data_IF_039756571374
#
_entry.id   IF_039756571374
#
_cell.length_a   1.000
_cell.length_b   1.000
_cell.length_c   1.000
_cell.angle_alpha   90.00
_cell.angle_beta   90.00
_cell.angle_gamma   90.00
#
_symmetry.space_group_name_H-M   'P 1'
#
loop_
_entity.id
_entity.type
_entity.pdbx_description
1 polymer ?
#
# COMPACT_ATOMS: atom_id res chain seq x y z
N UNK A 1 7.35 -10.59 19.57
CA UNK A 1 8.93 -11.05 19.24
C UNK A 1 9.81 -9.01 19.51
N UNK A 2 10.34 -8.74 19.88
CA UNK A 2 10.97 -7.06 19.89
C UNK A 2 11.62 -6.79 18.51
N UNK A 3 11.91 -6.17 17.93
CA UNK A 3 13.20 -5.65 17.19
C UNK A 3 13.60 -4.34 17.23
N UNK A 4 14.74 -4.07 17.56
CA UNK A 4 15.58 -2.74 17.89
C UNK A 4 16.88 -2.79 16.88
N UNK A 5 17.30 -1.19 16.69
CA UNK A 5 18.35 -1.51 15.80
C UNK A 5 18.25 -1.41 14.40
N UNK A 6 19.32 -1.87 13.58
CA UNK A 6 19.20 -2.05 12.25
C UNK A 6 19.76 -3.60 11.82
N UNK A 7 18.90 -4.16 11.06
CA UNK A 7 19.20 -5.51 10.29
C UNK A 7 18.93 -5.74 8.79
N UNK A 8 19.54 -6.60 8.20
CA UNK A 8 19.58 -6.91 6.94
C UNK A 8 19.04 -8.19 6.83
N UNK A 9 18.15 -9.08 7.70
CA UNK A 9 17.49 -10.23 7.06
C UNK A 9 16.40 -9.83 7.27
N UNK A 10 15.05 -10.50 6.52
CA UNK A 10 13.78 -10.31 6.72
C UNK A 10 13.11 -11.52 8.20
N UNK A 11 12.35 -11.15 8.14
CA UNK A 11 11.43 -11.85 9.12
C UNK A 11 10.31 -12.31 8.48
N UNK A 12 10.48 -13.91 8.54
CA UNK A 12 8.92 -15.12 7.95
C UNK A 12 8.57 -15.42 9.26
N UNK A 13 6.81 -14.80 8.78
CA UNK A 13 6.21 -15.41 9.94
C UNK A 13 5.69 -16.96 9.21
N UNK A 14 5.94 -17.88 10.04
CA UNK A 14 5.69 -19.46 9.59
C UNK A 14 4.03 -19.93 9.95
N UNK A 15 3.32 -19.04 10.78
CA UNK A 15 1.97 -19.66 11.44
C UNK A 15 1.49 -18.93 12.41
N UNK A 16 0.07 -18.96 12.19
CA UNK A 16 -0.35 -18.49 13.78
C UNK A 16 -0.36 -16.84 13.92
N UNK A 17 -1.08 -16.31 15.09
CA UNK A 17 -1.10 -15.04 15.18
C UNK A 17 -0.48 -14.51 16.01
N UNK A 18 0.99 -14.05 15.88
CA UNK A 18 2.20 -13.75 16.48
C UNK A 18 2.15 -12.09 16.08
N UNK A 19 2.57 -11.42 17.77
CA UNK A 19 2.74 -9.78 17.59
C UNK A 19 4.86 -9.57 17.61
N UNK A 20 4.31 -8.96 16.53
CA UNK A 20 5.67 -8.34 16.14
C UNK A 20 5.85 -6.65 16.62
N UNK A 21 7.16 -6.65 17.74
CA UNK A 21 7.50 -5.29 17.85
C UNK A 21 8.33 -4.78 17.17
N UNK A 22 8.08 -3.53 16.35
CA UNK A 22 9.00 -2.66 15.56
C UNK A 22 8.97 -1.46 16.67
N UNK A 23 10.67 -1.33 16.94
CA UNK A 23 10.59 0.12 18.11
C UNK A 23 12.22 0.30 17.70
N UNK A 24 12.32 1.94 16.80
CA UNK A 24 12.89 2.27 16.31
C UNK A 24 14.32 1.31 15.63
N UNK A 25 12.88 0.56 14.56
CA UNK A 25 13.71 -1.20 13.79
C UNK A 25 13.85 -0.45 12.74
N UNK A 26 15.27 -0.81 11.63
CA UNK A 26 15.37 -0.50 10.29
C UNK A 26 16.14 -1.88 10.09
N UNK A 27 14.64 -2.95 9.09
CA UNK A 27 15.08 -4.04 8.54
C UNK A 27 15.41 -3.45 7.05
N UNK A 28 16.68 -4.18 6.31
CA UNK A 28 16.47 -3.67 5.01
C UNK A 28 17.28 -4.69 4.24
N UNK A 29 16.48 -5.84 3.07
CA UNK A 29 16.74 -6.78 2.95
C UNK A 29 17.23 -6.71 1.37
N UNK A 30 17.86 -7.40 0.96
CA UNK A 30 18.67 -7.64 -0.89
C UNK A 30 17.64 -8.39 -1.31
N UNK A 31 17.08 -9.42 -1.12
CA UNK A 31 15.48 -10.30 -1.70
C UNK A 31 14.57 -10.42 -0.85
N UNK A 32 13.70 -10.57 -1.35
CA UNK A 32 12.19 -11.04 -0.35
C UNK A 32 11.70 -9.88 0.41
N UNK A 33 10.65 -10.42 1.12
CA UNK A 33 9.82 -9.30 2.18
C UNK A 33 10.82 -9.13 3.26
N UNK A 34 10.74 -8.06 3.88
CA UNK A 34 11.39 -7.25 5.14
C UNK A 34 10.50 -8.25 6.00
N UNK A 35 9.18 -8.35 6.00
CA UNK A 35 8.22 -8.84 6.96
C UNK A 35 7.21 -9.92 5.62
N UNK A 36 7.37 -11.33 5.65
CA UNK A 36 6.29 -12.02 4.90
C UNK A 36 5.69 -12.64 6.03
N UNK A 37 4.17 -12.60 5.51
CA UNK A 37 3.18 -13.22 6.33
C UNK A 37 2.79 -14.53 5.47
N UNK A 38 2.69 -15.37 5.77
CA UNK A 38 1.29 -16.32 4.87
C UNK A 38 0.31 -16.48 5.24
N UNK A 39 -0.51 -17.18 3.95
CA UNK A 39 -1.73 -17.61 4.55
C UNK A 39 -1.86 -18.49 5.82
N UNK A 40 -3.65 -18.44 6.30
CA UNK A 40 -4.07 -18.32 7.51
C UNK A 40 -3.01 -17.82 8.67
N UNK A 41 -2.58 -16.51 8.35
CA UNK A 41 -1.66 -16.25 9.86
C UNK A 41 -2.41 -14.65 9.65
N UNK A 42 -2.51 -14.38 11.25
CA UNK A 42 -3.06 -13.09 11.48
C UNK A 42 -1.58 -12.61 12.55
N UNK A 43 -1.07 -11.11 11.50
CA UNK A 43 0.44 -10.87 12.12
C UNK A 43 0.34 -9.35 12.48
N UNK A 44 0.00 -8.96 13.95
CA UNK A 44 0.06 -7.95 14.64
C UNK A 44 1.15 -7.23 14.58
N UNK A 45 2.11 -6.20 14.03
CA UNK A 45 2.49 -5.02 13.82
C UNK A 45 2.64 -4.50 14.57
N UNK A 46 3.25 -3.90 15.60
CA UNK A 46 2.67 -2.80 16.74
C UNK A 46 4.35 -1.91 16.52
N UNK A 47 3.91 -0.37 15.85
CA UNK A 47 5.35 0.22 15.96
C UNK A 47 5.41 1.15 16.79
N UNK A 48 6.56 1.75 17.33
CA UNK A 48 7.06 2.30 18.64
C UNK A 48 8.21 3.23 17.74
N UNK A 49 8.06 4.55 17.51
CA UNK A 49 8.87 5.37 17.11
C UNK A 49 9.34 5.40 15.83
N UNK A 50 10.29 5.88 15.50
CA UNK A 50 10.43 5.40 13.82
C UNK A 50 11.23 4.30 12.89
N UNK A 51 10.45 4.03 12.20
CA UNK A 51 10.98 2.43 11.70
C UNK A 51 10.89 2.60 10.29
N UNK A 52 11.71 1.97 9.66
CA UNK A 52 11.89 1.46 8.31
C UNK A 52 12.00 0.06 8.11
N UNK A 53 11.17 -0.50 7.37
CA UNK A 53 11.44 -1.57 6.47
C UNK A 53 11.39 -1.96 5.05
N UNK A 54 11.78 -2.80 4.26
CA UNK A 54 11.95 -3.03 2.74
C UNK A 54 13.05 -3.30 2.22
N UNK A 55 13.24 -2.68 1.11
CA UNK A 55 14.60 -2.77 0.14
C UNK A 55 15.53 -1.49 -0.29
N UNK A 56 16.66 -1.65 0.00
CA UNK A 56 17.47 -0.60 -1.00
C UNK A 56 17.67 -1.02 -2.42
N UNK A 57 17.24 -1.98 -2.94
CA UNK A 57 17.20 -1.92 -4.42
C UNK A 57 16.28 -1.03 -5.41
N UNK A 58 17.06 -0.66 -6.30
CA UNK A 58 16.44 0.65 -6.83
C UNK A 58 16.71 -0.04 -8.33
N UNK A 59 16.92 -1.34 -9.51
CA UNK A 59 16.89 -1.96 -10.18
C UNK A 59 15.84 -2.59 -10.28
N UNK A 60 15.54 -2.63 -11.60
CA UNK A 60 14.09 -3.06 -12.54
C UNK A 60 14.08 -4.79 -12.13
N UNK A 61 14.95 -5.16 -12.59
CA UNK A 61 14.83 -6.54 -12.61
C UNK A 61 15.03 -8.06 -11.78
N UNK A 62 15.70 -6.84 -10.41
CA UNK A 62 16.13 -7.70 -9.45
C UNK A 62 14.87 -8.81 -8.58
N UNK A 63 15.20 -9.44 -7.90
CA UNK A 63 13.98 -10.32 -7.31
C UNK A 63 13.22 -9.25 -6.71
N UNK A 64 11.69 -9.76 -6.69
CA UNK A 64 10.63 -8.78 -5.93
C UNK A 64 11.22 -8.46 -4.69
N UNK A 65 11.25 -7.59 -3.58
CA UNK A 65 11.43 -6.96 -2.79
C UNK A 65 10.46 -6.23 -2.16
N UNK A 66 9.51 -6.59 -0.75
CA UNK A 66 8.72 -5.81 -0.19
C UNK A 66 9.06 -5.46 1.05
N UNK A 67 8.20 -3.91 1.67
CA UNK A 67 8.31 -3.96 3.06
C UNK A 67 7.31 -4.97 3.90
N UNK A 68 6.52 -5.48 3.40
CA UNK A 68 5.50 -6.04 4.44
C UNK A 68 4.57 -7.00 3.00
N UNK A 69 5.26 -8.43 2.74
CA UNK A 69 4.59 -9.10 2.08
C UNK A 69 3.32 -9.92 2.99
N UNK A 70 2.24 -9.82 2.52
CA UNK A 70 1.04 -10.57 2.88
C UNK A 70 0.21 -10.89 1.92
N UNK A 71 0.28 -12.55 2.17
CA UNK A 71 -0.18 -13.91 1.19
C UNK A 71 -1.28 -13.69 1.27
N UNK A 72 -2.13 -14.23 0.10
CA UNK A 72 -3.52 -14.70 -0.13
C UNK A 72 -4.13 -15.44 1.14
N UNK A 73 -5.12 -15.09 1.87
CA UNK A 73 -5.93 -15.28 3.03
C UNK A 73 -4.59 -15.38 4.17
N UNK A 74 -3.75 -14.27 4.51
CA UNK A 74 -2.80 -13.74 5.21
C UNK A 74 -3.97 -12.31 5.88
N UNK A 75 -3.67 -12.08 6.86
CA UNK A 75 -3.97 -10.69 7.80
C UNK A 75 -2.77 -10.17 8.43
N UNK A 76 -2.73 -8.27 7.70
CA UNK A 76 -1.32 -7.75 8.77
C UNK A 76 -2.43 -6.80 9.50
N UNK A 77 -2.24 -6.43 10.99
CA UNK A 77 -2.56 -5.52 11.86
C UNK A 77 -1.43 -4.53 11.89
N UNK A 78 -1.21 -3.29 11.25
CA UNK A 78 -0.18 -2.20 11.85
C UNK A 78 -1.04 -1.77 12.74
N UNK A 79 -0.26 -1.18 13.48
CA UNK A 79 -1.11 -0.68 14.72
C UNK A 79 0.21 0.23 15.45
N UNK A 80 -0.26 1.24 16.27
CA UNK A 80 0.56 1.77 17.58
C UNK A 80 -0.42 2.54 18.38
N UNK A 81 -0.25 3.35 19.51
CA UNK A 81 -0.70 3.90 20.54
C UNK A 81 -0.67 5.38 19.98
N UNK A 82 -0.68 5.93 18.74
CA UNK A 82 -0.68 7.27 18.38
C UNK A 82 0.11 7.14 17.05
N UNK A 83 -0.57 8.12 16.34
CA UNK A 83 0.09 8.48 15.07
C UNK A 83 1.24 9.38 14.93
N UNK A 84 2.02 9.59 16.23
CA UNK A 84 3.67 9.98 16.38
C UNK A 84 4.48 8.55 15.89
N UNK A 85 4.19 7.62 15.62
CA UNK A 85 4.86 6.12 15.69
C UNK A 85 4.84 6.29 14.29
N UNK A 86 5.75 5.68 13.81
CA UNK A 86 5.97 5.99 11.88
C UNK A 86 6.22 4.64 11.29
N UNK A 87 5.93 3.94 10.47
CA UNK A 87 6.46 2.86 9.51
C UNK A 87 7.07 3.33 8.79
N UNK A 88 7.99 3.06 7.31
CA UNK A 88 8.43 3.28 6.06
C UNK A 88 8.88 2.12 5.98
N UNK A 89 7.91 1.30 4.50
CA UNK A 89 7.71 0.62 4.14
C UNK A 89 8.22 1.09 2.52
N UNK A 90 9.21 0.09 2.16
CA UNK A 90 9.81 0.26 0.62
C UNK A 90 9.32 -1.05 -0.35
N UNK A 91 9.03 -0.92 -1.43
CA UNK A 91 8.75 -2.21 -2.11
C UNK A 91 9.45 -2.00 -3.34
N UNK A 92 9.94 -2.86 -4.45
CA UNK A 92 10.81 -3.16 -5.49
C UNK A 92 10.47 -4.49 -6.38
N UNK A 93 9.46 -4.00 -7.29
CA UNK A 93 8.90 -4.88 -7.88
C UNK A 93 7.48 -5.55 -6.95
N UNK A 94 7.23 -5.14 -6.07
CA UNK A 94 6.19 -5.46 -5.03
C UNK A 94 5.40 -4.30 -4.41
N UNK A 95 4.27 -4.59 -3.91
CA UNK A 95 3.92 -3.61 -2.68
C UNK A 95 5.11 -3.27 -1.98
N UNK A 96 4.87 -2.23 -1.30
CA UNK A 96 5.57 -1.47 0.27
C UNK A 96 4.57 -2.46 1.28
N UNK A 97 3.42 -2.15 1.23
CA UNK A 97 2.52 -3.46 2.46
C UNK A 97 1.60 -3.87 1.31
N UNK A 98 1.67 -5.64 0.82
CA UNK A 98 1.08 -6.08 0.22
C UNK A 98 1.26 -7.29 -0.44
N UNK A 99 0.87 -7.29 -2.20
CA UNK A 99 1.33 -8.16 -2.85
C UNK A 99 2.66 -7.81 -3.00
N UNK A 100 3.00 -9.33 -3.78
CA UNK A 100 4.66 -9.15 -4.67
C UNK A 100 4.58 -9.93 -6.47
N UNK A 101 5.02 -9.02 -6.90
CA UNK A 101 5.01 -9.61 -8.65
C UNK A 101 6.23 -10.46 -8.85
N UNK A 102 5.95 -11.93 -9.49
CA UNK A 102 7.21 -12.81 -9.40
C UNK A 102 7.27 -12.70 -10.85
N UNK A 103 6.47 -12.41 -12.12
CA UNK A 103 6.84 -12.92 -13.36
C UNK A 103 5.14 -12.53 -13.87
N UNK A 104 4.93 -12.73 -15.53
CA UNK A 104 3.55 -12.33 -16.31
C UNK A 104 3.08 -13.72 -15.79
N UNK A 105 3.36 -14.77 -15.05
CA UNK A 105 2.72 -16.15 -14.99
C UNK A 105 2.89 -16.32 -13.79
N UNK A 106 3.05 -16.12 -12.87
CA UNK A 106 2.89 -15.85 -11.41
C UNK A 106 2.85 -14.58 -10.72
N UNK A 107 1.87 -14.37 -9.95
CA UNK A 107 1.29 -12.72 -9.25
C UNK A 107 0.51 -13.52 -7.82
N UNK A 108 1.27 -13.09 -6.68
CA UNK A 108 1.19 -13.10 -5.31
C UNK A 108 0.03 -12.46 -5.07
N UNK A 109 -1.21 -13.00 -4.76
CA UNK A 109 -2.45 -11.48 -4.01
C UNK A 109 -2.03 -11.82 -3.06
N UNK A 110 -2.44 -10.47 -2.52
CA UNK A 110 -1.92 -9.97 -1.46
C UNK A 110 -3.67 -10.25 -0.37
N UNK A 111 -3.22 -10.62 0.84
CA UNK A 111 -4.29 -10.65 1.82
C UNK A 111 -5.05 -9.10 2.50
N UNK A 112 -5.55 -9.20 3.68
CA UNK A 112 -6.23 -8.53 4.57
C UNK A 112 -4.88 -7.13 5.29
N UNK A 113 -5.03 -6.02 4.60
CA UNK A 113 -4.22 -5.67 5.25
C UNK A 113 -5.73 -4.12 6.12
N UNK A 114 -5.01 -4.25 7.64
CA UNK A 114 -5.32 -3.08 8.64
C UNK A 114 -4.47 -2.33 9.44
N UNK A 115 -4.83 -1.12 9.05
CA UNK A 115 -3.72 0.08 9.89
C UNK A 115 -4.33 1.11 10.80
N UNK A 116 -4.08 1.09 11.60
CA UNK A 116 -4.72 1.70 12.85
C UNK A 116 -3.63 2.57 13.86
N UNK A 117 -4.08 4.03 13.87
CA UNK A 117 -3.43 4.49 14.87
C UNK A 117 -1.69 4.55 14.74
N UNK A 118 -1.17 4.89 13.76
CA UNK A 118 -0.44 5.10 13.38
C UNK A 118 0.16 5.98 11.95
N UNK A 119 1.21 6.43 11.58
CA UNK A 119 1.62 7.12 10.25
C UNK A 119 2.53 6.08 9.65
N UNK A 120 1.91 5.99 8.20
CA UNK A 120 2.53 5.05 7.20
C UNK A 120 2.91 5.89 6.52
N UNK A 121 4.65 5.68 5.59
CA UNK A 121 5.04 6.22 4.78
C UNK A 121 5.18 5.11 3.87
N UNK A 122 4.33 4.40 2.60
CA UNK A 122 4.47 3.34 1.60
C UNK A 122 5.21 3.55 0.72
N UNK A 123 5.98 3.55 -0.03
CA UNK A 123 6.66 3.81 -1.23
C UNK A 123 7.29 2.58 -2.27
N UNK A 124 6.61 2.41 -3.52
CA UNK A 124 6.96 1.58 -4.43
C UNK A 124 7.84 2.29 -5.33
N UNK A 125 8.70 1.54 -6.06
CA UNK A 125 9.46 1.92 -7.10
C UNK A 125 9.14 1.68 -8.19
N UNK A 126 8.08 0.76 -8.61
CA UNK A 126 7.99 -0.12 -9.90
C UNK A 126 6.01 0.07 -10.17
N UNK A 127 6.10 0.41 -11.53
CA UNK A 127 4.39 0.27 -11.64
C UNK A 127 3.73 -0.84 -11.92
N UNK A 128 4.49 -1.83 -11.47
CA UNK A 128 3.67 -3.05 -11.54
C UNK A 128 2.93 -2.85 -9.79
N UNK A 129 2.93 -2.33 -8.91
CA UNK A 129 2.15 -2.90 -7.32
C UNK A 129 2.23 -1.29 -7.16
N UNK A 130 0.65 -1.24 -6.51
CA UNK A 130 0.53 -0.07 -5.70
C UNK A 130 0.86 -0.45 -4.53
N UNK A 131 0.80 1.17 -3.25
CA UNK A 131 2.15 1.18 -2.89
C UNK A 131 1.74 0.25 -1.31
N UNK A 132 0.56 0.50 -1.38
CA UNK A 132 -0.25 -1.01 -0.70
C UNK A 132 -1.70 -1.30 -1.03
N UNK A 133 -1.66 -2.27 -1.48
CA UNK A 133 -2.66 -2.91 -1.95
C UNK A 133 -2.19 -4.09 -2.80
N UNK A 134 -2.34 -4.66 -3.89
CA UNK A 134 -1.99 -5.58 -5.24
C UNK A 134 -0.78 -5.20 -5.82
N UNK A 135 0.22 -5.99 -5.94
CA UNK A 135 1.28 -6.20 -6.93
C UNK A 135 0.90 -7.08 -8.29
N UNK A 136 1.44 -6.73 -9.40
CA UNK A 136 1.47 -7.32 -11.35
C UNK A 136 -0.40 -7.80 -11.07
N UNK A 137 -0.62 -8.91 -11.31
CA UNK A 137 -1.75 -9.34 -11.64
C UNK A 137 -2.39 -9.85 -10.93
N UNK A 138 -1.77 -9.61 -9.39
CA UNK A 138 -2.66 -9.79 -8.69
C UNK A 138 -3.94 -9.06 -7.76
N UNK A 139 -4.48 -9.86 -7.23
CA UNK A 139 -5.61 -9.24 -6.02
C UNK A 139 -5.26 -8.63 -5.02
N UNK A 140 -6.46 -7.61 -4.31
CA UNK A 140 -6.06 -7.85 -2.51
C UNK A 140 -6.98 -8.17 -1.74
N UNK A 141 -6.58 -8.37 -0.69
CA UNK A 141 -8.16 -8.26 0.43
C UNK A 141 -8.37 -6.73 0.40
N UNK A 142 -9.57 -6.60 1.98
CA UNK A 142 -9.89 -5.47 2.41
C UNK A 142 -8.55 -4.64 2.91
N UNK A 143 -8.48 -3.01 2.39
CA UNK A 143 -7.50 -2.42 2.58
C UNK A 143 -8.42 -1.56 3.97
N UNK A 144 -8.17 -1.89 5.21
CA UNK A 144 -9.14 -1.06 6.43
C UNK A 144 -7.63 0.16 6.71
N UNK A 145 -8.04 1.19 6.98
CA UNK A 145 -7.44 2.22 7.60
C UNK A 145 -8.17 3.05 8.39
N UNK A 146 -7.62 3.52 9.54
CA UNK A 146 -8.50 4.23 11.07
C UNK A 146 -7.88 4.38 12.02
N UNK A 147 -8.05 5.98 12.08
CA UNK A 147 -7.22 6.58 13.03
C UNK A 147 -5.79 7.16 12.61
N UNK A 148 -5.53 6.53 11.28
CA UNK A 148 -4.13 6.77 11.16
C UNK A 148 -3.88 7.96 10.17
N UNK A 149 -2.61 8.03 10.09
CA UNK A 149 -2.21 9.04 8.50
C UNK A 149 -1.19 8.33 7.39
N UNK A 150 -1.91 8.07 6.35
CA UNK A 150 -1.20 7.46 5.40
C UNK A 150 -0.70 8.16 4.36
N UNK A 151 0.71 8.22 4.19
CA UNK A 151 1.36 8.30 2.47
C UNK A 151 1.10 7.24 1.85
N UNK A 152 0.66 7.44 0.76
CA UNK A 152 1.37 6.06 0.02
C UNK A 152 1.50 6.96 -1.66
N UNK A 153 2.86 6.28 -2.00
CA UNK A 153 3.33 6.79 -3.28
C UNK A 153 3.44 5.69 -4.11
N UNK A 154 2.60 5.59 -5.08
CA UNK A 154 2.39 4.73 -6.37
C UNK A 154 3.31 5.07 -7.27
N UNK A 155 4.50 4.05 -8.36
CA UNK A 155 5.25 4.39 -8.80
C UNK A 155 4.51 4.55 -9.96
N UNK A 156 5.50 5.08 -11.51
CA UNK A 156 4.88 4.47 -12.53
C UNK A 156 6.28 4.98 -13.61
N UNK A 157 5.60 5.13 -14.65
CA UNK A 157 6.27 5.63 -15.65
C UNK A 157 6.17 6.52 -16.69
N UNK A 158 6.87 7.12 -18.30
CA UNK A 158 5.93 7.78 -18.72
C UNK A 158 4.64 7.13 -19.22
N UNK A 159 4.35 5.87 -19.48
CA UNK A 159 3.14 5.39 -20.30
C UNK A 159 2.01 4.74 -18.90
N UNK A 160 2.56 4.66 -17.91
CA UNK A 160 1.60 3.64 -16.73
C UNK A 160 1.98 4.72 -15.31
N UNK A 161 0.47 4.02 -14.59
CA UNK A 161 0.85 4.43 -13.00
C UNK A 161 0.17 3.47 -12.06
N UNK A 162 0.82 3.39 -11.30
CA UNK A 162 0.38 2.59 -10.28
C UNK A 162 -0.31 3.92 -8.93
N UNK A 163 -1.68 3.17 -8.70
CA UNK A 163 -2.75 3.91 -7.43
C UNK A 163 -1.81 4.10 -6.26
N UNK A 164 -1.45 4.87 -5.39
CA UNK A 164 -0.80 4.69 -4.23
C UNK A 164 -1.34 3.74 -3.24
N UNK A 165 -2.75 3.72 -3.20
CA UNK A 165 -3.56 2.44 -2.71
C UNK A 165 -4.57 2.00 -4.12
N UNK A 166 -4.28 0.48 -4.04
CA UNK A 166 -5.38 -0.36 -4.37
C UNK A 166 -4.82 -1.12 -5.19
N UNK A 167 -5.13 -2.00 -6.39
CA UNK A 167 -4.54 -2.86 -7.33
C UNK A 167 -3.47 -2.22 -8.55
N UNK A 168 -2.67 -2.97 -8.69
CA UNK A 168 -1.19 -3.09 -10.06
C UNK A 168 -2.12 -3.31 -11.40
N UNK A 169 -0.94 -3.19 -11.82
CA UNK A 169 -1.31 -3.36 -13.71
C UNK A 169 -1.57 -4.77 -13.94
N UNK A 170 -2.90 -5.19 -14.48
CA UNK A 170 -3.99 -6.21 -14.84
C UNK A 170 -3.88 -6.06 -16.48
N UNK A 171 -3.84 -7.27 -16.97
CA UNK A 171 -4.56 -7.78 -18.46
C UNK A 171 -5.91 -7.48 -18.57
N UNK A 172 -6.41 -6.76 -18.99
CA UNK A 172 -7.57 -5.92 -19.73
C UNK A 172 -8.73 -6.67 -19.33
N UNK A 173 -9.06 -7.53 -19.09
CA UNK A 173 -10.18 -8.68 -18.50
C UNK A 173 -10.61 -8.70 -17.27
N UNK A 174 -9.99 -7.85 -16.04
CA UNK A 174 -10.55 -8.39 -14.46
C UNK A 174 -10.77 -6.91 -14.10
N UNK A 175 -11.85 -6.12 -14.38
CA UNK A 175 -12.67 -5.16 -13.14
C UNK A 175 -12.69 -5.68 -11.94
N UNK A 176 -12.63 -6.98 -11.70
CA UNK A 176 -12.78 -7.47 -10.33
C UNK A 176 -11.86 -7.09 -9.10
N UNK A 177 -10.46 -6.69 -9.65
CA UNK A 177 -9.67 -6.75 -8.83
C UNK A 177 -9.47 -5.29 -7.88
N UNK A 178 -10.22 -4.74 -8.24
CA UNK A 178 -10.34 -3.41 -7.39
C UNK A 178 -10.50 -3.87 -5.86
N UNK A 179 -9.40 -4.08 -4.47
CA UNK A 179 -9.76 -4.50 -3.45
C UNK A 179 -10.69 -3.85 -2.95
N UNK A 180 -11.50 -3.98 -1.31
CA UNK A 180 -12.28 -3.24 -0.88
C UNK A 180 -11.11 -2.26 0.19
N UNK A 181 -11.67 -0.95 0.04
CA UNK A 181 -10.55 -0.47 0.60
C UNK A 181 -11.88 0.78 1.89
N UNK A 182 -11.90 0.62 2.93
CA UNK A 182 -12.62 1.07 4.14
C UNK A 182 -11.39 2.30 4.69
N UNK A 183 -12.05 3.74 4.87
CA UNK A 183 -11.47 4.64 5.48
C UNK A 183 -12.26 4.80 6.64
N UNK A 184 -11.37 5.06 7.95
CA UNK A 184 -12.37 5.92 8.64
C UNK A 184 -11.39 7.03 9.27
N UNK A 185 -11.68 8.20 10.26
CA UNK A 185 -11.40 9.33 11.21
C UNK A 185 -9.71 9.11 10.67
N UNK A 186 -9.28 9.42 9.55
CA UNK A 186 -7.84 9.55 9.13
C UNK A 186 -7.62 10.21 7.60
N UNK A 187 -6.46 10.76 7.92
CA UNK A 187 -5.93 11.33 7.21
C UNK A 187 -5.20 10.96 5.74
N UNK A 188 -5.42 11.05 4.72
CA UNK A 188 -4.42 9.63 3.54
C UNK A 188 -4.32 10.76 2.49
N UNK A 189 -2.89 10.80 2.17
CA UNK A 189 -2.07 11.14 1.17
C UNK A 189 -1.77 10.34 -0.17
N UNK A 190 -2.79 10.31 -0.80
CA UNK A 190 -2.14 9.20 -2.09
C UNK A 190 -1.81 9.76 -3.29
N UNK A 191 -0.08 9.65 -3.95
CA UNK A 191 0.17 9.93 -5.00
C UNK A 191 0.26 8.73 -5.66
N UNK A 192 0.08 9.56 -7.75
CA UNK A 192 0.42 8.75 -8.64
C UNK A 192 1.14 9.37 -9.50
N UNK A 193 2.13 8.43 -10.55
CA UNK A 193 3.24 8.89 -10.60
C UNK A 193 2.42 10.03 -11.95
N UNK A 194 1.65 9.90 -12.92
CA UNK A 194 1.07 10.55 -13.79
C UNK A 194 -0.32 10.28 -13.71
N UNK A 195 -1.31 11.07 -14.62
CA UNK A 195 -2.57 11.48 -14.64
C UNK A 195 -3.46 9.37 -15.06
N UNK A 196 -2.92 8.26 -15.14
CA UNK A 196 -3.02 7.53 -15.67
C UNK A 196 -3.40 6.60 -14.71
N UNK A 197 -3.62 6.70 -13.58
CA UNK A 197 -4.23 6.00 -12.54
C UNK A 197 -5.43 7.01 -11.74
N UNK A 198 -6.27 6.09 -10.87
CA UNK A 198 -6.64 6.22 -9.73
C UNK A 198 -5.45 6.82 -8.89
N UNK A 199 -6.47 7.51 -7.56
CA UNK A 199 -5.57 7.83 -6.76
C UNK A 199 -5.68 7.05 -5.69
N UNK A 200 -6.84 6.16 -5.41
CA UNK A 200 -7.33 4.89 -5.02
C UNK A 200 -7.95 4.42 -5.82
N UNK A 201 -7.45 3.18 -5.95
CA UNK A 201 -8.26 1.94 -7.38
C UNK A 201 -7.63 1.47 -8.16
N UNK A 202 -7.34 1.79 -9.34
CA UNK A 202 -7.11 0.83 -10.05
C UNK A 202 -5.91 1.49 -10.95
N UNK A 203 -4.70 0.87 -11.33
CA UNK A 203 -3.66 1.30 -12.52
C UNK A 203 -4.23 1.97 -13.88
N UNK A 204 -3.70 2.82 -14.21
CA UNK A 204 -4.26 3.19 -16.09
C UNK A 204 -2.81 3.15 -16.56
N UNK A 205 -3.03 3.46 -18.16
CA UNK A 205 -2.03 3.68 -19.46
C UNK A 205 -2.40 4.50 -19.98
N UNK A 206 -1.47 5.12 -20.64
CA UNK A 206 -1.89 6.03 -21.76
C UNK A 206 -2.95 5.98 -23.21
N UNK A 207 -2.59 4.41 -23.11
CA UNK A 207 -3.96 3.82 -24.73
C UNK A 207 -5.62 4.41 -24.46
N UNK A 208 -5.57 4.77 -23.24
CA UNK A 208 -7.18 4.99 -22.86
C UNK A 208 -8.31 3.82 -22.89
N UNK A 209 -7.59 2.44 -23.19
CA UNK A 209 -8.12 1.14 -22.87
C UNK A 209 -8.50 1.33 -21.53
N UNK A 210 -8.12 2.25 -20.01
CA UNK A 210 -8.09 1.88 -19.31
C UNK A 210 -9.12 2.45 -18.89
N UNK A 211 -9.74 2.44 -17.37
CA UNK A 211 -11.25 2.60 -16.05
C UNK A 211 -10.73 3.63 -15.60
N UNK A 212 -9.40 3.56 -15.36
CA UNK A 212 -8.87 4.95 -14.13
C UNK A 212 -9.01 6.46 -14.28
N UNK A 213 -9.60 6.59 -13.61
CA UNK A 213 -10.04 8.20 -13.98
C UNK A 213 -9.61 9.23 -13.38
N UNK A 214 -8.44 9.20 -12.36
CA UNK A 214 -8.17 9.66 -11.43
C UNK A 214 -9.02 10.02 -10.14
N UNK A 215 -10.11 8.88 -9.82
CA UNK A 215 -11.12 8.73 -8.44
C UNK A 215 -10.03 8.18 -7.39
N UNK A 216 -11.72 8.43 -6.40
CA UNK A 216 -11.16 7.74 -5.58
C UNK A 216 -11.68 6.55 -5.54
N UNK A 217 -12.02 5.45 -6.17
CA UNK A 217 -12.49 4.28 -6.34
C UNK A 217 -12.42 2.70 -5.12
N UNK A 218 -12.99 3.28 -3.92
CA UNK A 218 -12.82 2.03 -3.00
C UNK A 218 -13.22 0.99 -3.12
N UNK A 219 -13.59 0.46 -4.27
CA UNK A 219 -14.33 -1.15 -4.80
C UNK A 219 -15.51 -1.37 -4.61
N UNK A 220 -16.46 -2.49 -4.89
CA UNK A 220 -17.61 -2.77 -4.03
C UNK A 220 -17.79 -2.96 -2.81
N UNK A 221 -18.60 -1.99 -1.90
CA UNK A 221 -18.17 -2.57 -0.71
C UNK A 221 -17.03 -1.54 0.49
N UNK A 222 -16.67 -0.71 0.04
CA UNK A 222 -15.55 0.42 -0.05
C UNK A 222 -16.40 1.51 0.62
N UNK A 223 -15.64 2.11 1.38
CA UNK A 223 -15.84 3.56 2.24
C UNK A 223 -15.16 4.57 2.81
N UNK A 224 -15.39 5.88 2.42
CA UNK A 224 -14.45 6.31 3.52
C UNK A 224 -15.54 7.39 4.14
N UNK A 225 -15.29 7.46 5.51
CA UNK A 225 -15.92 8.21 6.31
C UNK A 225 -14.85 9.12 7.39
N UNK A 226 -15.43 10.80 7.73
CA UNK A 226 -14.69 11.73 8.68
C UNK A 226 -13.05 11.63 8.42
N UNK A 227 -12.58 11.24 7.58
CA UNK A 227 -11.35 11.17 7.09
C UNK A 227 -11.47 12.90 5.63
N UNK A 228 -9.94 12.53 5.52
CA UNK A 228 -9.42 13.80 4.57
C UNK A 228 -8.35 13.05 3.35
N UNK A 229 -8.61 12.83 2.49
CA UNK A 229 -7.94 12.71 1.03
C UNK A 229 -7.11 13.42 -0.02
N UNK A 230 -6.09 13.71 -0.05
CA UNK A 230 -5.20 14.41 -0.34
C UNK A 230 -4.90 13.92 -1.47
N UNK A 231 -4.93 13.93 -2.70
CA UNK A 231 -4.65 13.56 -4.08
C UNK A 231 -3.41 14.04 -4.82
N UNK A 232 -2.50 13.85 -5.10
CA UNK A 232 -1.07 14.27 -5.85
C UNK A 232 -1.15 13.59 -6.98
N UNK A 233 -0.59 14.36 -7.97
CA UNK A 233 -0.16 13.62 -9.32
C UNK A 233 1.55 14.01 -9.34
N UNK A 234 2.51 13.47 -9.57
CA UNK A 234 4.06 13.36 -8.99
C UNK A 234 4.75 12.74 -7.77
N UNK A 235 5.47 12.28 -7.90
CA UNK A 235 5.97 11.65 -6.66
C UNK A 235 6.73 12.79 -5.52
N UNK A 236 6.84 14.07 -6.48
CA UNK A 236 7.22 15.30 -5.43
C UNK A 236 6.28 16.29 -5.06
N UNK A 237 5.31 15.70 -6.04
CA UNK A 237 4.46 16.98 -5.88
C UNK A 237 4.21 17.93 -4.31
N UNK A 238 4.11 19.11 -4.20
CA UNK A 238 3.78 19.39 -2.74
C UNK A 238 2.45 20.18 -3.12
N UNK A 239 1.96 20.67 -4.17
CA UNK A 239 0.71 20.73 -4.78
C UNK A 239 -0.33 19.89 -4.80
N UNK A 240 -1.37 19.81 -3.50
CA UNK A 240 -2.60 18.79 -4.22
C UNK A 240 -2.93 18.88 -5.49
N UNK A 241 -3.88 18.40 -6.52
CA UNK A 241 -4.68 18.27 -7.52
C UNK A 241 -6.39 18.51 -6.67
N UNK A 242 -6.10 17.43 -5.68
CA UNK A 242 -7.75 17.75 -5.19
C UNK A 242 -7.49 17.59 -3.54
N UNK A 243 -8.21 18.39 -2.63
CA UNK A 243 -8.75 17.69 -1.60
C UNK A 243 -10.28 17.43 -1.31
N UNK A 244 -10.78 15.84 -0.95
CA UNK A 244 -11.85 15.67 -0.53
C UNK A 244 -11.97 15.28 0.46
N UNK A 245 -13.08 15.99 1.44
CA UNK A 245 -13.31 15.57 2.61
C UNK A 245 -14.23 14.98 2.64
N UNK A 246 -14.72 13.79 3.42
CA UNK A 246 -15.97 13.03 3.43
C UNK A 246 -16.49 13.09 4.92
N UNK A 247 -17.78 13.29 5.38
CA UNK A 247 -18.08 13.50 6.32
C UNK A 247 -18.63 11.98 7.33
N UNK A 248 -19.09 12.00 8.43
CA UNK A 248 -19.61 10.86 9.30
C UNK A 248 -20.50 10.03 8.30
N UNK A 249 -21.05 10.24 7.28
CA UNK A 249 -22.13 9.50 6.75
C UNK A 249 -21.24 9.20 4.88
N UNK A 250 -20.27 9.72 4.98
CA UNK A 250 -19.21 9.03 4.01
C UNK A 250 -19.51 10.12 2.87
N UNK A 251 -20.67 11.26 2.99
CA UNK A 251 -20.58 12.69 1.37
C UNK A 251 -19.46 12.94 1.68
N UNK A 252 -19.12 13.38 0.07
CA UNK A 252 -17.60 13.54 0.36
C UNK A 252 -17.93 15.50 -0.12
N UNK A 253 -17.09 16.03 0.02
CA UNK A 253 -17.04 17.56 -0.43
C UNK A 253 -15.85 17.98 -0.91
N UNK A 254 -15.61 18.35 -2.34
CA UNK A 254 -14.46 18.21 -3.29
C UNK A 254 -13.89 19.46 -3.23
N UNK A 255 -12.57 19.69 -2.94
CA UNK A 255 -12.30 21.26 -3.16
C UNK A 255 -10.98 20.85 -4.31
N UNK A 256 -10.92 21.86 -5.25
CA UNK A 256 -9.92 21.81 -6.07
C UNK A 256 -9.00 23.14 -6.04
N UNK A 257 -8.09 23.04 -6.53
CA UNK A 257 -6.88 23.94 -6.22
C UNK A 257 -6.82 24.22 -7.33
#
# INVERSE_FOLDING_TARGET
YTFTGTGSYGIKVESGNPKIVMNNANITVNAGSAIDIPSGSTTTIQVIGDNTIGTTKTEYWDAPCGGIFVAEGGIVNITSNGTDNILRAHGTLAAAIGGKYVNYEESHNAGNINISNVTVYAYTNNYYAAAIGAAGEGTCGTINITNAVVYAYGAGDQYTSAPGIGSAWDSLDWLDAIPIVIISNSEVHTFRYNPYSDYIGYLGDESGDTYATGSINCGDGGSVKNSTIYCYTGLDATTTDKVVIYDADGNPTENQN
#
